data_IF_066051607541
#
_entry.id   IF_066051607541
#
_cell.length_a   1.000
_cell.length_b   1.000
_cell.length_c   1.000
_cell.angle_alpha   90.00
_cell.angle_beta   90.00
_cell.angle_gamma   90.00
#
_symmetry.space_group_name_H-M   'P 1'
#
loop_
_entity.id
_entity.type
_entity.pdbx_description
1 polymer ?
#
# COMPACT_ATOMS: atom_id res chain seq x y z
N UNK A 1 -2.40 -1.40 -17.32
CA UNK A 1 -1.67 -2.74 -17.25
C UNK A 1 -1.16 -2.62 -18.91
N UNK A 2 0.25 -2.31 -19.19
CA UNK A 2 0.94 -2.16 -20.31
C UNK A 2 1.08 -3.77 -20.81
N UNK A 3 0.80 -5.14 -20.67
CA UNK A 3 -0.10 -6.22 -21.26
C UNK A 3 -1.54 -6.71 -20.43
N UNK A 4 -2.29 -6.39 -20.90
CA UNK A 4 -3.73 -6.95 -20.64
C UNK A 4 -4.13 -8.24 -20.60
N UNK A 5 -3.32 -9.16 -20.84
CA UNK A 5 -3.29 -10.78 -20.49
C UNK A 5 -2.30 -10.49 -18.95
N UNK A 6 -1.90 -9.84 -18.50
CA UNK A 6 -1.21 -9.98 -17.18
C UNK A 6 -2.25 -9.56 -16.06
N UNK A 7 -3.18 -8.87 -16.40
CA UNK A 7 -4.38 -7.82 -15.25
C UNK A 7 -5.60 -9.19 -15.04
N UNK A 8 -5.04 -8.86 -13.66
CA UNK A 8 -6.08 -9.92 -12.42
C UNK A 8 -7.18 -9.03 -11.98
N UNK A 9 -8.26 -10.02 -11.62
CA UNK A 9 -9.48 -9.33 -10.76
C UNK A 9 -9.21 -8.11 -9.49
N UNK A 10 -10.18 -7.44 -9.27
CA UNK A 10 -9.93 -6.68 -7.94
C UNK A 10 -9.61 -7.72 -6.76
N UNK A 11 -10.35 -8.66 -6.27
CA UNK A 11 -10.36 -9.64 -5.57
C UNK A 11 -8.85 -10.12 -5.00
N UNK A 12 -7.99 -10.55 -6.32
CA UNK A 12 -6.82 -10.64 -6.69
C UNK A 12 -5.47 -9.94 -5.85
N UNK A 13 -6.17 -8.68 -6.72
CA UNK A 13 -5.48 -7.03 -5.84
C UNK A 13 -5.13 -6.98 -4.55
N UNK A 14 -6.39 -7.66 -4.05
CA UNK A 14 -6.63 -7.10 -2.39
C UNK A 14 -5.60 -8.28 -1.51
N UNK A 15 -5.82 -9.78 -2.24
CA UNK A 15 -5.20 -10.52 -1.81
C UNK A 15 -4.10 -10.18 -1.65
N UNK A 16 -3.34 -9.41 -2.86
CA UNK A 16 -2.04 -9.22 -2.49
C UNK A 16 -1.33 -8.39 -1.96
N UNK A 17 -2.65 -7.28 -1.71
CA UNK A 17 -2.36 -5.80 -0.75
C UNK A 17 -1.84 -6.50 0.89
N UNK A 18 -3.43 -7.40 1.28
CA UNK A 18 -3.22 -7.88 2.26
C UNK A 18 -2.19 -8.79 2.92
N UNK A 19 -1.22 -9.55 1.78
CA UNK A 19 -0.06 -10.62 1.87
C UNK A 19 1.30 -9.47 2.27
N UNK A 20 1.18 -8.47 1.59
CA UNK A 20 2.53 -7.83 1.21
C UNK A 20 2.71 -7.36 2.67
N UNK A 21 4.15 -7.32 3.17
CA UNK A 21 4.32 -6.94 4.29
C UNK A 21 4.75 -5.19 4.25
N UNK A 22 4.44 -4.55 3.17
CA UNK A 22 4.45 -3.41 3.11
C UNK A 22 4.03 -2.52 2.05
N UNK A 23 3.45 -1.92 2.31
CA UNK A 23 2.67 -1.32 0.73
C UNK A 23 3.37 0.12 0.56
N UNK A 24 3.86 0.67 -0.49
CA UNK A 24 4.22 1.93 -1.12
C UNK A 24 3.11 2.79 -1.55
N UNK A 25 3.08 3.71 -0.58
CA UNK A 25 1.88 4.70 -0.71
C UNK A 25 2.30 5.48 -1.50
N UNK A 26 2.25 6.55 -2.28
CA UNK A 26 2.31 7.42 -2.97
C UNK A 26 1.60 8.86 -3.47
N UNK A 27 2.27 9.71 -3.03
CA UNK A 27 1.72 11.12 -2.31
C UNK A 27 2.02 12.02 -3.20
N UNK A 28 0.94 13.25 -3.45
CA UNK A 28 1.49 14.56 -4.58
C UNK A 28 1.89 15.91 -3.37
N UNK A 29 2.81 15.96 -3.10
CA UNK A 29 3.32 17.39 -2.50
C UNK A 29 2.13 18.23 -2.74
N UNK A 30 2.30 19.60 -1.52
CA UNK A 30 1.93 20.66 -1.84
C UNK A 30 2.44 21.44 -2.91
N UNK A 31 3.63 21.07 -3.36
CA UNK A 31 4.04 21.93 -4.50
C UNK A 31 4.27 20.71 -6.30
N UNK A 32 3.54 19.84 -5.48
CA UNK A 32 3.18 18.94 -7.08
C UNK A 32 4.04 17.95 -7.46
N UNK A 33 5.06 17.73 -6.22
CA UNK A 33 5.94 16.98 -6.31
C UNK A 33 5.61 15.25 -6.11
N UNK A 34 6.02 14.33 -6.62
CA UNK A 34 5.89 12.89 -6.21
C UNK A 34 6.51 12.44 -5.08
N UNK A 35 6.03 11.76 -4.22
CA UNK A 35 6.78 11.42 -3.02
C UNK A 35 6.07 9.91 -2.49
N UNK A 36 6.88 9.06 -2.39
CA UNK A 36 6.61 8.09 -2.22
C UNK A 36 7.33 7.19 -0.65
N UNK A 37 6.63 6.08 -0.15
CA UNK A 37 7.14 6.00 1.04
C UNK A 37 6.15 4.47 1.25
N UNK A 38 7.11 3.46 1.90
CA UNK A 38 6.43 2.18 2.45
C UNK A 38 6.21 2.45 3.56
N UNK A 39 5.07 2.16 3.66
CA UNK A 39 4.28 2.27 5.25
C UNK A 39 3.77 0.74 5.05
N UNK A 40 2.72 0.56 6.60
CA UNK A 40 2.63 -0.59 7.27
C UNK A 40 1.11 -0.14 7.08
N UNK A 41 0.44 -0.90 6.17
CA UNK A 41 -1.25 -0.46 6.34
C UNK A 41 -2.02 -2.02 6.59
N UNK A 42 -3.26 -1.70 6.81
CA UNK A 42 -4.60 -2.83 7.43
C UNK A 42 -5.54 -2.44 7.03
N UNK A 43 -6.36 -3.50 6.88
CA UNK A 43 -7.55 -3.41 6.34
C UNK A 43 -8.49 -4.55 7.28
N UNK A 44 -9.73 -3.94 7.46
CA UNK A 44 -10.98 -4.95 8.03
C UNK A 44 -11.89 -4.93 6.81
N UNK A 45 -12.31 -3.88 5.79
CA UNK A 45 -12.87 -4.03 4.33
C UNK A 45 -12.05 -3.50 3.71
N UNK A 46 -12.50 -4.19 2.36
CA UNK A 46 -11.55 -4.09 1.63
C UNK A 46 -11.60 -2.44 1.00
N UNK A 47 -12.39 -1.68 1.13
CA UNK A 47 -12.04 -0.28 0.38
C UNK A 47 -11.84 0.31 1.41
N UNK A 48 -11.19 0.03 2.47
CA UNK A 48 -10.99 0.79 3.57
C UNK A 48 -9.44 0.64 4.32
N UNK A 49 -8.38 1.23 4.13
CA UNK A 49 -7.06 0.71 4.51
C UNK A 49 -6.50 1.64 5.60
N UNK A 50 -6.12 1.65 6.36
CA UNK A 50 -5.41 2.71 7.60
C UNK A 50 -3.89 2.30 7.64
N UNK A 51 -3.69 3.52 8.15
CA UNK A 51 -1.90 3.58 8.03
C UNK A 51 -1.71 4.57 9.30
N UNK A 52 -0.68 4.84 9.92
CA UNK A 52 -0.48 5.91 11.13
C UNK A 52 0.71 6.72 10.70
N UNK A 53 0.65 8.12 10.97
CA UNK A 53 1.91 9.04 10.79
C UNK A 53 2.38 9.52 11.71
N UNK A 54 3.05 10.40 11.54
CA UNK A 54 3.43 11.68 12.52
C UNK A 54 2.64 12.97 12.39
N UNK A 55 2.05 13.26 13.37
CA UNK A 55 1.36 14.68 13.20
C UNK A 55 1.78 15.81 12.39
N UNK A 56 2.77 16.12 12.06
CA UNK A 56 3.39 16.86 11.32
C UNK A 56 3.93 15.76 10.27
N UNK A 57 4.73 16.52 8.75
CA UNK A 57 5.65 16.10 7.96
C UNK A 57 5.00 16.17 6.78
N UNK A 58 5.78 15.78 5.73
CA UNK A 58 5.66 15.47 4.29
C UNK A 58 4.12 14.80 3.88
N UNK A 59 3.82 13.93 4.65
CA UNK A 59 2.94 13.08 4.74
C UNK A 59 1.70 13.51 4.54
N UNK A 60 1.49 14.28 5.71
CA UNK A 60 0.21 14.80 6.48
C UNK A 60 -0.11 16.23 5.34
N UNK A 61 1.04 17.66 5.25
CA UNK A 61 1.09 18.14 4.06
C UNK A 61 0.50 17.70 3.00
N UNK A 62 1.10 16.66 2.61
CA UNK A 62 0.51 16.31 1.36
C UNK A 62 -0.61 16.03 1.28
N UNK A 63 -1.41 14.77 2.04
CA UNK A 63 -2.66 14.89 2.43
C UNK A 63 -3.64 15.55 2.58
N UNK A 64 -3.26 16.89 3.24
CA UNK A 64 -4.09 18.13 3.15
C UNK A 64 -4.07 18.49 1.67
N UNK A 65 -3.28 18.78 0.83
CA UNK A 65 -3.22 19.43 0.19
C UNK A 65 -3.45 18.75 -1.52
N UNK A 66 -3.06 17.61 -1.46
CA UNK A 66 -3.97 16.57 -2.33
C UNK A 66 -4.28 15.20 -1.79
N UNK A 67 -5.97 14.79 -2.17
CA UNK A 67 -6.06 13.54 -0.79
C UNK A 67 -5.57 12.56 -2.07
N UNK A 68 -5.99 12.81 -3.30
CA UNK A 68 -5.66 11.18 -4.02
C UNK A 68 -3.86 10.84 -3.67
N UNK A 69 -4.33 9.37 -3.56
CA UNK A 69 -2.85 8.26 -3.55
C UNK A 69 -2.80 7.43 -4.38
N UNK A 70 -1.62 6.79 -4.44
CA UNK A 70 -1.97 5.37 -5.54
C UNK A 70 -0.77 4.55 -4.08
N UNK A 71 -1.56 3.32 -4.39
CA UNK A 71 -1.24 2.01 -3.34
C UNK A 71 -0.33 1.00 -4.65
N UNK A 72 0.92 0.77 -3.89
CA UNK A 72 1.37 -0.51 -5.17
C UNK A 72 2.44 -1.78 -3.76
N UNK A 73 1.55 -2.46 -4.12
CA UNK A 73 2.13 -3.41 -3.75
C UNK A 73 2.93 -4.81 -4.02
N UNK A 74 3.77 -5.27 -3.42
CA UNK A 74 4.49 -6.75 -4.39
C UNK A 74 4.79 -7.74 -3.13
N UNK A 75 4.20 -9.13 -3.36
CA UNK A 75 4.14 -10.21 -2.17
C UNK A 75 5.54 -11.16 -2.51
N UNK A 76 5.56 -11.45 -4.12
CA UNK A 76 6.51 -12.49 -4.35
C UNK A 76 7.03 -12.14 -5.48
N UNK A 77 8.62 -12.18 -5.23
CA UNK A 77 9.60 -11.47 -5.95
C UNK A 77 10.81 -11.97 -6.05
N UNK A 78 11.10 -13.15 -6.80
CA UNK A 78 12.56 -14.07 -7.22
C UNK A 78 12.86 -14.00 -8.47
N UNK A 79 14.17 -13.39 -8.89
CA UNK A 79 14.47 -13.79 -9.87
C UNK A 79 14.78 -15.38 -10.42
N UNK A 80 14.45 -15.65 -12.08
CA UNK A 80 14.50 -16.90 -12.67
C UNK A 80 15.65 -16.57 -13.67
N UNK A 81 15.99 -17.90 -13.81
CA UNK A 81 17.08 -17.75 -15.17
C UNK A 81 16.08 -18.24 -16.15
N UNK A 82 16.26 -17.51 -17.57
CA UNK A 82 15.58 -17.93 -18.60
C UNK A 82 16.29 -18.71 -19.46
N UNK A 83 15.70 -19.73 -20.96
CA UNK A 83 16.14 -20.63 -21.37
C UNK A 83 17.44 -20.91 -21.96
N UNK A 84 18.26 -18.91 -22.69
CA UNK A 84 19.29 -19.02 -22.85
C UNK A 84 20.27 -18.51 -21.70
N UNK A 85 21.50 -18.38 -21.96
CA UNK A 85 22.31 -18.08 -21.07
C UNK A 85 22.41 -16.64 -21.34
N UNK A 86 22.42 -16.25 -19.76
CA UNK A 86 22.63 -14.72 -19.66
C UNK A 86 21.11 -14.02 -19.70
N UNK A 87 20.19 -15.06 -20.04
CA UNK A 87 19.05 -14.40 -19.53
C UNK A 87 18.45 -14.60 -18.30
N UNK A 88 17.60 -13.50 -18.03
CA UNK A 88 17.07 -13.70 -16.79
C UNK A 88 15.82 -12.97 -16.66
N UNK A 89 14.66 -13.52 -15.33
CA UNK A 89 13.13 -12.45 -15.19
C UNK A 89 13.41 -12.60 -13.55
N UNK A 90 12.21 -11.73 -13.27
CA UNK A 90 11.91 -11.36 -12.68
C UNK A 90 10.11 -11.62 -12.41
N UNK A 91 10.31 -12.85 -11.19
CA UNK A 91 8.58 -13.23 -11.06
C UNK A 91 8.15 -12.79 -10.05
N UNK A 92 7.24 -11.93 -9.97
CA UNK A 92 6.25 -11.11 -8.83
C UNK A 92 5.01 -11.10 -8.88
N UNK A 93 4.24 -10.92 -8.23
CA UNK A 93 3.01 -10.44 -8.40
C UNK A 93 2.74 -9.02 -7.49
N UNK A 94 2.12 -8.36 -8.20
CA UNK A 94 1.94 -7.15 -7.76
C UNK A 94 0.54 -6.65 -8.01
N UNK A 95 -0.09 -5.30 -7.10
CA UNK A 95 -1.33 -4.68 -7.04
C UNK A 95 -1.44 -3.36 -6.67
N UNK A 96 -1.88 -2.68 -7.25
CA UNK A 96 -1.68 -1.12 -7.32
C UNK A 96 -3.36 -0.50 -7.21
N UNK A 97 -3.76 0.07 -6.14
CA UNK A 97 -5.12 0.58 -5.86
C UNK A 97 -4.88 1.84 -5.90
N UNK A 98 -6.06 2.49 -6.28
CA UNK A 98 -5.97 4.40 -6.37
C UNK A 98 -7.19 4.98 -5.13
N UNK A 99 -6.53 5.75 -4.47
CA UNK A 99 -7.73 6.15 -3.28
C UNK A 99 -7.33 7.99 -2.95
N UNK A 100 -8.20 8.25 -1.81
CA UNK A 100 -8.39 9.25 -1.25
C UNK A 100 -7.89 9.05 -0.12
N UNK A 101 -6.90 9.59 0.84
CA UNK A 101 -6.30 9.61 1.96
C UNK A 101 -7.05 10.66 2.88
N UNK A 102 -8.03 9.99 4.07
CA UNK A 102 -8.19 11.11 4.94
C UNK A 102 -7.74 11.20 6.47
N UNK A 103 -7.55 12.09 7.05
CA UNK A 103 -7.04 12.29 8.45
C UNK A 103 -8.66 11.33 8.85
N UNK A 104 -8.18 10.52 10.11
CA UNK A 104 -8.80 9.84 11.01
C UNK A 104 -8.90 11.39 12.14
N UNK A 105 -10.36 11.66 12.37
CA UNK A 105 -10.45 12.48 13.86
C UNK A 105 -11.26 11.51 15.05
N UNK A 106 -12.48 11.01 14.20
CA UNK A 106 -12.77 9.83 15.61
C UNK A 106 -12.08 9.39 16.18
N UNK A 107 -11.92 9.29 18.07
CA UNK A 107 -11.45 8.83 19.01
C UNK A 107 -11.49 7.01 18.89
N UNK A 108 -12.83 6.77 18.69
CA UNK A 108 -13.06 5.28 18.40
C UNK A 108 -12.49 4.36 16.89
N UNK A 109 -12.63 5.52 16.21
CA UNK A 109 -12.33 5.05 14.76
C UNK A 109 -10.45 5.28 14.81
N UNK A 110 -9.88 5.89 15.42
CA UNK A 110 -8.42 5.85 15.51
C UNK A 110 -8.37 4.53 16.10
N UNK A 111 -9.03 4.37 17.32
CA UNK A 111 -8.30 3.18 18.53
C UNK A 111 -8.51 1.95 17.05
N UNK A 112 -9.75 1.67 17.15
CA UNK A 112 -10.21 0.45 15.93
C UNK A 112 -8.98 0.34 14.86
N UNK A 113 -8.25 1.51 14.01
CA UNK A 113 -7.48 1.39 12.89
C UNK A 113 -5.86 1.05 14.24
N UNK A 114 -5.82 1.60 14.68
CA UNK A 114 -4.55 1.22 15.71
C UNK A 114 -4.30 -0.06 15.78
N UNK A 115 -5.52 -0.98 16.41
CA UNK A 115 -5.64 -2.33 16.77
C UNK A 115 -5.71 -3.46 15.35
N UNK A 116 -6.06 -2.58 14.68
CA UNK A 116 -5.82 -3.33 12.81
C UNK A 116 -4.46 -3.57 12.80
N UNK A 117 -3.85 -2.43 12.49
CA UNK A 117 -2.27 -2.19 12.41
C UNK A 117 -1.66 -3.51 13.17
N UNK A 118 -2.13 -3.23 14.73
CA UNK A 118 -1.34 -4.31 15.43
C UNK A 118 -1.67 -5.24 15.22
N UNK A 119 -2.78 -6.22 15.27
CA UNK A 119 -3.02 -6.91 14.73
C UNK A 119 -2.47 -7.88 13.45
N UNK A 120 -2.42 -6.96 13.25
CA UNK A 120 -1.44 -7.56 11.25
C UNK A 120 0.05 -7.65 11.66
N UNK A 121 0.49 -6.67 12.14
CA UNK A 121 1.88 -6.46 12.39
C UNK A 121 2.58 -6.94 13.52
N UNK A 122 2.29 -6.85 14.76
CA UNK A 122 2.54 -6.76 16.02
C UNK A 122 1.53 -7.55 17.12
N UNK A 123 0.69 -9.16 16.09
CA UNK A 123 -0.28 -9.81 17.21
C UNK A 123 0.30 -10.17 18.87
N UNK A 124 1.44 -10.39 19.13
CA UNK A 124 1.74 -11.18 20.53
C UNK A 124 2.24 -9.57 21.55
N UNK A 125 1.87 -8.44 20.71
CA UNK A 125 1.61 -6.90 21.40
C UNK A 125 -0.06 -6.56 22.02
N UNK A 126 -0.89 -7.63 21.47
CA UNK A 126 -2.29 -6.97 21.75
C UNK A 126 -2.84 -7.57 23.09
#
# INVERSE_FOLDING_TARGET
>A
MRKASREMNSDWALEIMRKAPYITVSFTRKDGSAYGVPLSLASEEDNIWYFHCALEGDKLDAITAHPEVCLSAVTKCQPTVGPKDGSFTLQYRSAVAFGKAELVTDTNEKIHALKLICQRFLPKHM
#
